data_IF_361228653795
#
_entry.id   IF_361228653795
#
_cell.length_a   1.000
_cell.length_b   1.000
_cell.length_c   1.000
_cell.angle_alpha   90.00
_cell.angle_beta   90.00
_cell.angle_gamma   90.00
#
_symmetry.space_group_name_H-M   'P 1'
#
loop_
_entity.id
_entity.type
_entity.pdbx_description
1 polymer ?
#
# COMPACT_ATOMS: atom_id res chain seq x y z
N UNK A 1 23.35 -4.00 -7.89
CA UNK A 1 22.76 -3.38 -8.74
C UNK A 1 23.83 -1.76 -8.90
N UNK A 2 23.69 -1.59 -10.21
CA UNK A 2 24.09 0.11 -10.38
C UNK A 2 23.07 1.23 -10.03
N UNK A 3 23.72 2.20 -9.81
CA UNK A 3 22.77 3.40 -8.94
C UNK A 3 21.85 3.70 -9.52
N UNK A 4 22.19 4.05 -11.21
CA UNK A 4 20.79 4.60 -12.40
C UNK A 4 19.80 3.38 -11.79
N UNK A 5 19.91 1.88 -11.90
CA UNK A 5 18.86 1.33 -11.90
C UNK A 5 18.11 1.26 -10.54
N UNK A 6 18.87 1.39 -9.24
CA UNK A 6 17.92 1.42 -8.37
C UNK A 6 17.15 2.90 -8.51
N UNK A 7 17.79 4.05 -8.71
CA UNK A 7 16.51 5.44 -8.93
C UNK A 7 15.98 4.81 -10.14
N UNK A 8 15.75 4.31 -11.03
CA UNK A 8 14.67 3.33 -11.94
C UNK A 8 13.84 3.03 -11.19
N UNK A 9 14.24 2.09 -10.28
CA UNK A 9 13.27 0.77 -9.60
C UNK A 9 12.04 1.88 -8.51
N UNK A 10 13.32 2.61 -7.86
CA UNK A 10 12.53 3.48 -6.91
C UNK A 10 11.39 4.51 -7.66
N UNK A 11 11.62 5.40 -8.61
CA UNK A 11 10.99 5.97 -9.42
C UNK A 11 9.51 5.07 -10.21
N UNK A 12 9.62 3.59 -10.15
CA UNK A 12 8.96 2.71 -10.71
C UNK A 12 7.84 2.50 -9.55
N UNK A 13 8.50 1.93 -8.27
CA UNK A 13 7.45 1.79 -7.25
C UNK A 13 6.52 2.65 -6.96
N UNK A 14 7.41 4.09 -6.91
CA UNK A 14 6.07 5.04 -6.29
C UNK A 14 5.67 5.10 -7.36
N UNK A 15 5.58 5.18 -8.36
CA UNK A 15 4.36 5.06 -9.78
C UNK A 15 3.22 4.23 -9.49
N UNK A 16 4.00 3.25 -9.90
CA UNK A 16 2.94 2.24 -9.33
C UNK A 16 2.28 2.54 -8.15
N UNK A 17 2.72 2.69 -7.03
CA UNK A 17 2.53 2.71 -5.62
C UNK A 17 0.97 3.94 -6.11
N UNK A 18 1.37 4.70 -6.52
CA UNK A 18 0.18 5.74 -6.88
C UNK A 18 -0.82 5.52 -7.51
N UNK A 19 -0.34 5.05 -8.23
CA UNK A 19 -1.58 4.20 -9.32
C UNK A 19 -2.47 3.38 -8.69
N UNK A 20 -1.94 2.21 -8.01
CA UNK A 20 -2.33 1.05 -7.13
C UNK A 20 -3.71 2.07 -6.14
N UNK A 21 -3.37 3.01 -5.27
CA UNK A 21 -3.88 3.58 -4.20
C UNK A 21 -4.76 4.23 -4.94
N UNK A 22 -4.77 4.97 -5.67
CA UNK A 22 -5.66 6.06 -6.62
C UNK A 22 -6.69 5.34 -7.49
N UNK A 23 -6.31 3.96 -8.09
CA UNK A 23 -7.20 3.01 -8.66
C UNK A 23 -8.09 2.02 -7.62
N UNK A 24 -7.52 1.92 -6.48
CA UNK A 24 -8.42 1.35 -5.83
C UNK A 24 -9.46 2.29 -5.39
N UNK A 25 -9.46 3.53 -4.83
CA UNK A 25 -10.13 4.16 -4.31
C UNK A 25 -10.66 4.94 -5.07
N UNK A 26 -10.32 5.43 -6.29
CA UNK A 26 -11.66 5.70 -7.62
C UNK A 26 -12.63 3.88 -7.84
N UNK A 27 -12.41 2.93 -8.30
CA UNK A 27 -13.10 1.95 -8.00
C UNK A 27 -14.17 2.11 -6.91
N UNK A 28 -13.62 1.83 -5.61
CA UNK A 28 -14.41 2.16 -4.19
C UNK A 28 -15.57 3.37 -4.18
N UNK A 29 -14.90 4.31 -4.59
CA UNK A 29 -16.15 5.50 -5.19
C UNK A 29 -17.63 4.88 -6.12
N UNK A 30 -16.59 4.46 -7.08
CA UNK A 30 -17.36 4.26 -8.42
C UNK A 30 -18.11 3.00 -7.46
N UNK A 31 -18.00 2.32 -6.92
CA UNK A 31 -18.49 0.72 -6.48
C UNK A 31 -19.83 1.50 -5.75
N UNK A 32 -19.47 2.47 -4.85
CA UNK A 32 -20.75 3.34 -4.04
C UNK A 32 -21.74 3.59 -4.74
N UNK A 33 -21.11 4.75 -5.63
CA UNK A 33 -22.05 5.36 -6.91
C UNK A 33 -23.21 3.97 -7.62
N UNK A 34 -22.75 2.92 -8.02
CA UNK A 34 -23.05 1.89 -8.62
C UNK A 34 -24.12 1.18 -7.82
N UNK A 35 -24.16 1.49 -6.58
CA UNK A 35 -25.08 0.64 -5.80
C UNK A 35 -26.08 1.60 -5.10
N UNK A 36 -26.01 2.63 -6.17
CA UNK A 36 -27.13 3.95 -5.50
C UNK A 36 -27.82 4.10 -6.94
N UNK A 37 -27.16 4.35 -8.00
CA UNK A 37 -28.05 4.39 -9.69
C UNK A 37 -28.59 2.99 -9.90
N UNK A 38 -29.45 3.66 -11.22
CA UNK A 38 -30.30 3.05 -11.85
C UNK A 38 -30.38 3.58 -13.07
N UNK A 39 -30.68 2.24 -13.78
CA UNK A 39 -30.98 2.41 -15.40
C UNK A 39 -29.97 2.69 -16.28
N UNK A 40 -29.56 3.16 -17.16
CA UNK A 40 -28.03 3.17 -17.80
C UNK A 40 -26.93 3.71 -17.12
N UNK A 41 -26.99 4.69 -16.20
CA UNK A 41 -25.59 4.93 -15.46
C UNK A 41 -25.41 3.60 -15.10
N UNK A 42 -25.77 2.39 -14.83
CA UNK A 42 -25.09 1.10 -14.04
C UNK A 42 -24.34 0.88 -15.07
N UNK A 43 -24.67 0.57 -16.10
CA UNK A 43 -23.89 0.25 -17.05
C UNK A 43 -22.32 1.16 -17.26
N UNK A 44 -22.68 2.41 -17.46
CA UNK A 44 -21.60 3.53 -17.30
C UNK A 44 -20.45 2.78 -16.24
N UNK A 45 -21.27 2.31 -14.48
CA UNK A 45 -20.64 2.45 -13.53
C UNK A 45 -20.12 1.17 -13.98
N UNK A 46 -20.20 -0.05 -14.44
CA UNK A 46 -19.71 -1.09 -14.78
C UNK A 46 -19.04 -0.99 -15.25
N UNK A 47 -18.46 -0.37 -16.27
CA UNK A 47 -17.35 -0.56 -17.45
C UNK A 47 -16.23 0.74 -17.06
N UNK A 48 -16.30 1.71 -16.04
CA UNK A 48 -15.78 2.99 -15.64
C UNK A 48 -15.11 1.89 -14.14
N UNK A 49 -15.80 1.06 -13.09
CA UNK A 49 -15.19 0.08 -12.03
C UNK A 49 -14.15 -0.68 -12.66
N UNK A 50 -14.46 -1.64 -13.84
CA UNK A 50 -13.35 -2.21 -14.69
C UNK A 50 -11.96 -1.61 -14.78
N UNK A 51 -12.24 0.26 -15.85
CA UNK A 51 -11.45 0.27 -15.90
C UNK A 51 -10.28 1.04 -14.95
N UNK A 52 -11.10 1.41 -13.88
CA UNK A 52 -9.95 1.79 -12.05
C UNK A 52 -9.60 0.51 -11.98
N UNK A 53 -10.33 -0.47 -12.28
CA UNK A 53 -9.58 -1.90 -11.23
C UNK A 53 -8.35 -2.25 -12.13
N UNK A 54 -8.33 -1.98 -13.36
CA UNK A 54 -7.18 -2.59 -13.74
C UNK A 54 -5.84 -1.77 -13.97
N UNK A 55 -6.30 -0.30 -13.60
CA UNK A 55 -4.79 0.60 -13.13
C UNK A 55 -4.96 -0.11 -11.52
N UNK A 56 -5.70 -0.41 -10.77
CA UNK A 56 -5.28 -0.31 -9.67
C UNK A 56 -4.71 -1.82 -9.79
N UNK A 57 -4.56 -3.03 -10.21
CA UNK A 57 -4.17 -4.25 -11.15
C UNK A 57 -2.34 -4.21 -11.48
N UNK A 58 -2.52 -3.04 -12.55
CA UNK A 58 -1.19 -2.46 -12.85
C UNK A 58 -0.47 -2.22 -12.35
N UNK A 59 -1.02 -0.85 -11.34
CA UNK A 59 -0.34 -0.35 -10.46
C UNK A 59 0.36 -1.31 -9.04
N UNK A 60 -0.85 -2.01 -8.81
CA UNK A 60 -0.12 -3.13 -7.91
C UNK A 60 1.32 -3.40 -8.44
N UNK A 61 1.00 -4.69 -9.36
CA UNK A 61 1.87 -5.26 -9.97
C UNK A 61 3.60 -4.58 -10.14
N UNK A 62 3.13 -3.34 -10.74
CA UNK A 62 4.64 -2.59 -11.21
C UNK A 62 5.21 -1.64 -9.41
N UNK A 63 4.47 -1.76 -8.84
CA UNK A 63 4.89 -1.36 -7.31
C UNK A 63 5.40 -2.41 -6.65
N UNK A 64 4.92 -3.86 -6.89
CA UNK A 64 5.50 -4.83 -5.73
C UNK A 64 6.44 -5.74 -6.56
N UNK A 65 6.30 -5.40 -7.85
CA UNK A 65 7.90 -5.72 -9.09
C UNK A 65 9.17 -5.10 -8.36
N UNK A 66 9.01 -3.83 -8.61
CA UNK A 66 10.37 -2.76 -8.03
C UNK A 66 10.60 -2.64 -7.01
N UNK A 67 8.89 -3.20 -5.68
CA UNK A 67 9.89 -3.37 -4.13
C UNK A 67 10.51 -4.48 -4.10
N UNK A 68 9.72 -5.36 -4.43
CA UNK A 68 10.48 -6.50 -4.30
C UNK A 68 11.85 -6.61 -5.12
N UNK A 69 12.55 -5.84 -5.91
CA UNK A 69 14.05 -6.20 -6.83
C UNK A 69 14.63 -5.14 -5.69
N UNK A 70 14.00 -4.02 -5.42
CA UNK A 70 14.48 -3.22 -4.25
C UNK A 70 15.12 -3.80 -3.41
N UNK A 71 13.88 -4.77 -2.51
CA UNK A 71 14.43 -5.33 -1.46
C UNK A 71 15.37 -6.44 -1.38
N UNK A 72 15.23 -7.32 -2.29
CA UNK A 72 15.86 -8.41 -2.40
C UNK A 72 17.58 -7.62 -3.15
N UNK A 73 17.51 -7.16 -4.29
CA UNK A 73 19.14 -6.35 -5.02
C UNK A 73 19.67 -5.19 -3.88
N UNK A 74 19.01 -5.25 -2.83
CA UNK A 74 20.18 -4.37 -2.11
C UNK A 74 20.75 -4.57 -0.61
N UNK A 75 19.64 -5.45 0.28
CA UNK A 75 19.52 -5.67 1.75
C UNK A 75 18.88 -7.20 1.70
N UNK A 76 19.61 -8.03 1.68
CA UNK A 76 20.12 -9.50 2.31
C UNK A 76 19.07 -9.59 3.60
N UNK A 77 19.85 -8.79 4.52
CA UNK A 77 19.65 -8.54 5.56
C UNK A 77 18.64 -7.86 6.15
N UNK A 78 18.13 -6.71 5.44
CA UNK A 78 16.94 -6.22 6.05
C UNK A 78 15.96 -6.81 6.13
N UNK A 79 15.72 -8.13 6.09
CA UNK A 79 14.38 -9.00 6.07
C UNK A 79 14.72 -9.76 7.30
N UNK A 80 15.98 -10.43 7.85
CA UNK A 80 16.48 -10.62 9.02
C UNK A 80 16.93 -9.75 10.50
N UNK A 81 17.11 -8.01 10.35
CA UNK A 81 17.29 -7.56 10.45
C UNK A 81 16.25 -6.40 11.34
N UNK A 82 15.47 -5.82 9.96
CA UNK A 82 14.83 -4.69 10.00
C UNK A 82 13.02 -5.15 10.88
N UNK A 83 13.02 -4.71 11.68
CA UNK A 83 11.78 -4.57 12.69
C UNK A 83 10.62 -3.71 11.85
N UNK A 84 11.21 -2.83 11.02
CA UNK A 84 10.86 -1.85 10.20
C UNK A 84 9.93 -2.64 8.64
N UNK A 85 10.58 -3.53 7.91
CA UNK A 85 10.26 -4.11 6.91
C UNK A 85 9.24 -5.41 7.30
N UNK A 86 8.91 -5.62 8.53
CA UNK A 86 7.88 -6.64 8.70
C UNK A 86 6.94 -5.48 9.19
N UNK A 87 6.75 -4.72 9.75
CA UNK A 87 5.69 -4.06 10.25
C UNK A 87 5.41 -3.37 8.66
N UNK A 88 5.80 -2.75 8.05
CA UNK A 88 5.17 -2.21 6.68
C UNK A 88 4.91 -3.46 5.42
N UNK A 89 5.19 -4.50 5.85
CA UNK A 89 4.80 -5.39 4.53
C UNK A 89 3.45 -6.18 5.53
N UNK A 90 3.12 -6.40 7.06
CA UNK A 90 2.21 -6.79 7.51
C UNK A 90 1.19 -5.71 7.11
N UNK A 91 1.27 -4.35 7.27
CA UNK A 91 0.56 -3.33 6.71
C UNK A 91 0.09 -3.64 5.33
N UNK A 92 0.86 -3.76 4.68
CA UNK A 92 0.80 -3.95 3.08
C UNK A 92 -0.19 -5.19 2.56
N UNK A 93 0.09 -6.38 3.49
CA UNK A 93 -0.59 -7.49 2.76
C UNK A 93 -1.93 -7.18 3.72
N UNK A 94 -2.10 -7.36 4.81
CA UNK A 94 -3.43 -7.20 5.79
C UNK A 94 -4.18 -6.05 5.42
N UNK A 95 -3.76 -5.21 5.35
CA UNK A 95 -4.74 -3.96 4.39
C UNK A 95 -5.01 -3.89 3.19
N UNK A 96 -3.76 -3.22 2.42
CA UNK A 96 -3.72 -2.90 1.44
C UNK A 96 -4.39 -3.82 0.28
N UNK A 97 -3.99 -5.30 0.68
CA UNK A 97 -3.53 -6.43 -0.46
C UNK A 97 -5.03 -6.86 -0.14
N UNK A 98 -5.75 -7.08 1.02
CA UNK A 98 -7.07 -7.64 1.43
C UNK A 98 -7.91 -6.70 0.83
N UNK A 99 -7.87 -5.16 1.01
CA UNK A 99 -9.08 -4.36 0.46
C UNK A 99 -8.89 -4.54 -1.40
N UNK A 100 -7.57 -5.16 -1.70
CA UNK A 100 -7.24 -4.66 -3.32
C UNK A 100 -7.95 -5.92 -3.99
N UNK A 101 -8.05 -7.80 -2.94
CA UNK A 101 -8.62 -8.17 -3.66
C UNK A 101 -10.14 -8.43 -3.27
N UNK A 102 -10.64 -7.54 -2.09
CA UNK A 102 -12.34 -7.17 -1.85
C UNK A 102 -13.04 -6.30 -3.13
N UNK A 103 -12.02 -5.32 -3.29
CA UNK A 103 -12.27 -4.88 -4.33
C UNK A 103 -12.33 -5.74 -5.55
N UNK A 104 -11.88 -5.90 -6.53
CA UNK A 104 -11.37 -6.75 -7.24
C UNK A 104 -12.57 -8.09 -7.48
N UNK A 105 -13.21 -8.48 -6.10
CA UNK A 105 -14.35 -9.62 -6.12
C UNK A 105 -15.47 -8.75 -6.08
N UNK A 106 -15.74 -7.58 -5.73
CA UNK A 106 -17.13 -6.56 -5.50
C UNK A 106 -17.23 -6.14 -7.18
N UNK A 107 -16.10 -5.40 -8.18
CA UNK A 107 -16.43 -5.32 -9.22
C UNK A 107 -17.00 -6.45 -9.85
N UNK A 108 -16.33 -7.60 -9.81
CA UNK A 108 -16.85 -8.85 -10.07
C UNK A 108 -18.58 -9.14 -9.98
N UNK A 109 -19.01 -8.71 -8.50
CA UNK A 109 -20.01 -9.21 -7.77
C UNK A 109 -21.34 -8.03 -8.50
N UNK A 110 -20.74 -6.98 -8.99
CA UNK A 110 -21.82 -6.23 -9.17
C UNK A 110 -21.84 -5.81 -11.23
N UNK A 111 -21.06 -6.82 -11.90
CA UNK A 111 -21.54 -7.10 -12.78
C UNK A 111 -22.31 -7.94 -12.85
N UNK A 112 -22.27 -8.57 -12.39
CA UNK A 112 -23.96 -9.73 -11.96
C UNK A 112 -24.76 -9.30 -11.26
N UNK A 113 -25.31 -8.01 -10.72
CA UNK A 113 -26.09 -7.68 -10.14
C UNK A 113 -26.26 -7.92 -8.43
N UNK A 114 -25.34 -8.70 -8.11
CA UNK A 114 -25.03 -9.00 -6.53
C UNK A 114 -24.37 -7.35 -6.12
N UNK A 115 -25.54 -6.61 -6.17
CA UNK A 115 -24.99 -5.28 -5.12
C UNK A 115 -25.09 -5.64 -3.90
N UNK A 116 -24.25 -5.34 -2.92
CA UNK A 116 -24.19 -5.15 -1.41
C UNK A 116 -23.32 -3.64 -1.39
N UNK A 117 -23.91 -2.73 -0.36
CA UNK A 117 -23.42 -1.43 -0.10
C UNK A 117 -21.84 -2.03 0.63
N UNK A 118 -20.43 -0.74 0.24
CA UNK A 118 -19.43 -0.89 1.18
C UNK A 118 -19.70 0.04 2.07
N UNK A 119 -18.89 -0.43 3.03
CA UNK A 119 -18.66 0.82 4.35
C UNK A 119 -17.69 1.63 3.52
N UNK A 120 -18.30 3.10 4.03
CA UNK A 120 -18.14 4.04 3.73
C UNK A 120 -16.68 4.16 4.26
N UNK A 121 -16.05 3.92 5.27
CA UNK A 121 -14.59 4.09 5.97
C UNK A 121 -13.69 3.45 4.84
N UNK A 122 -14.14 2.86 3.98
CA UNK A 122 -12.97 1.57 3.42
C UNK A 122 -11.84 2.79 2.58
N UNK A 123 -12.23 3.70 1.06
CA UNK A 123 -11.28 4.36 0.93
C UNK A 123 -10.78 5.37 2.06
N UNK A 124 -10.82 5.24 3.16
CA UNK A 124 -9.97 6.21 4.46
C UNK A 124 -8.95 5.17 4.52
N UNK A 125 -9.34 3.92 5.19
CA UNK A 125 -8.68 3.13 5.79
C UNK A 125 -7.72 2.68 4.61
N UNK A 126 -7.67 3.24 3.17
CA UNK A 126 -6.60 2.50 2.42
C UNK A 126 -5.63 4.36 2.35
N UNK A 127 -6.55 5.07 2.49
CA UNK A 127 -5.55 6.01 2.47
C UNK A 127 -4.90 5.91 4.23
N UNK A 128 -5.15 6.01 5.07
CA UNK A 128 -4.43 5.54 6.58
C UNK A 128 -3.45 4.31 6.25
N UNK A 129 -3.49 3.34 5.81
CA UNK A 129 -2.67 2.28 5.66
C UNK A 129 -1.57 3.00 4.26
N UNK A 130 -1.94 3.60 3.18
CA UNK A 130 -0.93 4.20 2.39
C UNK A 130 0.24 5.20 2.96
N UNK A 131 -0.60 5.89 4.21
CA UNK A 131 0.10 7.05 4.66
C UNK A 131 1.16 6.28 5.42
N UNK A 132 0.80 5.48 6.64
CA UNK A 132 1.37 4.42 7.27
C UNK A 132 2.68 3.67 6.49
N UNK A 133 2.08 3.00 5.60
CA UNK A 133 3.34 2.31 4.50
C UNK A 133 4.26 3.40 4.21
N UNK A 134 4.12 4.30 3.98
CA UNK A 134 4.99 5.76 3.33
C UNK A 134 5.78 6.23 4.45
N UNK A 135 5.55 6.59 5.85
CA UNK A 135 6.30 6.90 7.12
C UNK A 135 6.94 5.59 7.33
N UNK A 136 6.42 4.23 7.55
CA UNK A 136 7.07 3.16 7.99
C UNK A 136 9.10 2.81 6.52
N UNK A 137 8.60 4.08 5.64
CA UNK A 137 9.66 3.32 4.43
C UNK A 137 10.51 4.60 4.27
N UNK A 138 9.70 6.10 5.11
CA UNK A 138 10.85 7.01 5.26
C UNK A 138 11.33 7.30 6.01
N UNK A 139 10.88 6.80 7.61
CA UNK A 139 11.62 6.76 8.84
C UNK A 139 11.57 5.56 9.36
N UNK A 140 12.70 4.68 8.77
CA UNK A 140 13.35 3.36 8.89
C UNK A 140 13.75 3.00 10.71
N UNK A 141 13.73 3.95 11.26
CA UNK A 141 14.59 4.38 12.82
C UNK A 141 13.19 3.82 13.62
N UNK A 142 11.87 4.32 13.23
CA UNK A 142 10.45 4.51 13.99
C UNK A 142 10.44 3.13 15.08
N UNK A 143 11.10 1.91 14.05
CA UNK A 143 10.38 1.08 14.82
C UNK A 143 12.10 0.21 15.56
N UNK A 144 13.40 0.93 15.55
CA UNK A 144 14.38 0.94 16.54
C UNK A 144 14.60 1.06 17.30
N UNK A 145 14.44 -0.07 18.40
CA UNK A 145 14.96 0.19 19.81
C UNK A 145 15.87 1.25 20.38
N UNK A 146 15.67 2.53 20.58
CA UNK A 146 16.77 2.79 21.50
C UNK A 146 17.39 1.75 22.12
N UNK A 147 18.62 1.76 22.06
CA UNK A 147 19.86 1.26 22.97
C UNK A 147 19.26 1.70 24.40
N UNK A 148 19.25 0.88 25.67
CA UNK A 148 19.47 1.37 26.42
C UNK A 148 20.64 2.25 27.08
N UNK A 149 20.31 3.93 27.57
CA UNK A 149 21.51 4.64 27.93
C UNK A 149 22.05 3.87 28.88
N UNK A 150 23.43 3.55 28.16
CA UNK A 150 24.62 3.60 29.27
C UNK A 150 24.02 4.58 30.42
N UNK A 151 24.74 4.08 32.03
CA UNK A 151 24.89 5.00 32.38
C UNK A 151 25.97 5.75 32.41
N UNK A 152 25.55 7.73 32.51
CA UNK A 152 26.93 8.28 32.58
C UNK A 152 28.23 7.85 33.46
N UNK A 153 29.22 7.88 32.94
CA UNK A 153 30.65 7.42 33.32
C UNK A 153 30.43 8.23 34.76
N UNK A 154 30.63 7.30 35.88
CA UNK A 154 30.59 7.79 36.96
C UNK A 154 31.99 8.83 37.44
N UNK A 155 31.54 10.03 37.62
CA UNK A 155 32.37 11.19 38.12
C UNK A 155 33.44 10.48 38.91
N UNK A 156 34.60 10.28 38.56
CA UNK A 156 35.75 10.50 39.19
C UNK A 156 35.92 11.44 40.37
N UNK A 157 35.67 11.14 41.26
CA UNK A 157 36.16 12.64 42.47
C UNK A 157 37.67 13.01 42.82
N UNK A 158 37.63 14.05 42.28
CA UNK A 158 39.50 14.80 42.32
C UNK A 158 39.46 13.87 44.26
N UNK A 159 40.71 13.17 43.91
CA UNK A 159 41.59 13.20 45.11
C UNK A 159 42.50 14.33 46.04
#
# INVERSE_FOLDING_TARGET
MSWSTYQWLLVGHVLGFVAWIGGMIATLYLLRVHAIVEGPARDVCARQERRTALIMDLGATLAMACGFILAFGTTPTAFATGGWLHVKLTVVALTIFAIHGMTRAKVGKFRRGEIKPLPRALPYVVLVGAVVSIVLGAHKELLRKKGGGAPPPAATAPQ
#
